data_IF_937868159031
#
_entry.id   IF_937868159031
#
_cell.length_a   1.000
_cell.length_b   1.000
_cell.length_c   1.000
_cell.angle_alpha   90.00
_cell.angle_beta   90.00
_cell.angle_gamma   90.00
#
_symmetry.space_group_name_H-M   'P 1'
#
loop_
_entity.id
_entity.type
_entity.pdbx_description
1 polymer ?
#
# COMPACT_ATOMS: atom_id res chain seq x y z
N UNK A 1 -7.63 -2.00 -2.13
CA UNK A 1 -7.85 -1.09 -3.14
C UNK A 1 -9.54 -1.02 -3.24
N UNK A 2 -9.94 -0.07 -1.90
CA UNK A 2 -11.27 -0.31 -1.40
C UNK A 2 -12.23 1.06 -1.63
N UNK A 3 -11.18 1.78 -1.60
CA UNK A 3 -11.85 3.59 -1.75
C UNK A 3 -12.47 3.51 -2.52
N UNK A 4 -13.82 4.45 -2.24
CA UNK A 4 -14.50 5.05 -3.07
C UNK A 4 -14.19 6.09 -4.42
N UNK A 5 -12.80 6.41 -4.01
CA UNK A 5 -12.52 7.55 -4.90
C UNK A 5 -13.32 8.53 -5.51
N UNK A 6 -13.89 9.17 -4.41
CA UNK A 6 -14.76 10.53 -4.67
C UNK A 6 -14.16 11.52 -5.15
N UNK A 7 -12.82 11.93 -5.00
CA UNK A 7 -11.89 13.02 -5.59
C UNK A 7 -12.27 13.09 -7.60
N UNK A 8 -12.62 11.23 -8.11
CA UNK A 8 -12.03 11.40 -9.65
C UNK A 8 -13.73 11.46 -9.76
N UNK A 9 -14.88 11.81 -9.41
CA UNK A 9 -16.28 11.71 -9.74
C UNK A 9 -16.29 12.82 -11.30
N UNK A 10 -16.87 12.16 -12.24
CA UNK A 10 -17.94 10.69 -12.32
C UNK A 10 -17.06 9.71 -12.55
N UNK A 11 -16.10 9.87 -12.53
CA UNK A 11 -15.29 8.49 -13.36
C UNK A 11 -15.24 7.16 -12.91
N UNK A 12 -14.87 7.50 -11.27
CA UNK A 12 -14.83 6.52 -10.03
C UNK A 12 -16.26 6.20 -9.47
N UNK A 13 -17.42 6.36 -10.57
CA UNK A 13 -19.01 5.88 -10.19
C UNK A 13 -19.37 4.68 -10.65
N UNK A 14 -18.27 4.30 -11.76
CA UNK A 14 -18.62 3.17 -12.23
C UNK A 14 -17.40 2.09 -12.38
N UNK A 15 -16.52 2.64 -11.72
CA UNK A 15 -15.38 1.88 -12.06
C UNK A 15 -14.23 2.17 -11.13
N UNK A 16 -13.49 0.94 -10.57
CA UNK A 16 -12.30 1.54 -9.24
C UNK A 16 -11.49 2.18 -9.36
N UNK A 17 -11.18 3.61 -8.40
CA UNK A 17 -9.81 4.40 -9.03
C UNK A 17 -8.58 3.47 -9.35
N UNK A 18 -8.74 2.85 -8.71
CA UNK A 18 -6.92 1.79 -8.59
C UNK A 18 -7.37 1.00 -10.81
N UNK A 19 -8.36 0.80 -11.05
CA UNK A 19 -8.58 0.40 -12.71
C UNK A 19 -8.34 1.47 -13.55
N UNK A 20 -8.65 2.82 -12.83
CA UNK A 20 -8.29 4.11 -13.99
C UNK A 20 -7.17 3.84 -15.04
N UNK A 21 -6.52 4.34 -15.58
CA UNK A 21 -5.87 4.09 -16.98
C UNK A 21 -4.78 5.47 -16.31
N UNK A 22 -3.56 5.13 -16.19
CA UNK A 22 -2.44 6.10 -15.87
C UNK A 22 -1.53 6.04 -16.97
N UNK A 23 -1.46 6.95 -17.77
CA UNK A 23 -0.53 6.77 -19.08
C UNK A 23 -0.97 5.27 -19.87
N UNK A 24 -0.39 4.72 -19.77
CA UNK A 24 -0.30 2.87 -20.74
C UNK A 24 -1.04 1.90 -19.99
N UNK A 25 -1.24 2.17 -18.69
CA UNK A 25 -1.53 0.81 -17.74
C UNK A 25 -2.62 1.30 -16.50
N UNK A 26 -3.53 0.40 -16.23
CA UNK A 26 -4.46 0.50 -14.90
C UNK A 26 -3.64 1.18 -14.10
N UNK A 27 -3.86 1.93 -13.11
CA UNK A 27 -2.96 2.48 -11.89
C UNK A 27 -2.70 1.25 -10.97
N UNK A 28 -3.59 -0.06 -10.79
CA UNK A 28 -3.11 -0.47 -9.69
C UNK A 28 -1.54 -1.69 -9.90
N UNK A 29 -0.92 -1.58 -11.47
CA UNK A 29 0.08 -2.11 -11.77
C UNK A 29 1.09 -1.23 -11.89
N UNK A 30 1.23 -0.01 -10.86
CA UNK A 30 2.38 0.72 -10.30
C UNK A 30 2.61 0.53 -8.88
N UNK A 31 1.64 -0.07 -8.15
CA UNK A 31 2.41 -0.83 -6.63
C UNK A 31 2.38 -1.96 -7.06
N UNK A 32 1.87 -3.05 -7.48
CA UNK A 32 2.25 -4.28 -7.97
C UNK A 32 3.96 -4.29 -8.29
N UNK A 33 3.94 -3.08 -9.37
CA UNK A 33 5.74 -3.28 -9.73
C UNK A 33 6.81 -2.71 -8.87
N UNK A 34 6.07 -1.88 -7.66
CA UNK A 34 6.94 -2.09 -6.42
C UNK A 34 6.70 -3.15 -5.49
N UNK A 35 6.10 -3.94 -5.33
CA UNK A 35 6.07 -5.15 -4.27
C UNK A 35 6.80 -6.16 -5.33
N UNK A 36 6.71 -6.24 -6.89
CA UNK A 36 7.92 -7.11 -7.49
C UNK A 36 9.13 -6.55 -7.74
N UNK A 37 9.64 -5.45 -7.77
CA UNK A 37 11.15 -5.03 -7.33
C UNK A 37 11.55 -5.44 -5.86
N UNK A 38 10.66 -5.08 -5.17
CA UNK A 38 11.00 -6.01 -3.42
C UNK A 38 11.06 -7.09 -3.47
N UNK A 39 11.18 -8.28 -4.57
CA UNK A 39 11.03 -9.21 -4.80
C UNK A 39 9.96 -10.66 -4.08
N UNK A 40 8.60 -9.26 -3.93
CA UNK A 40 7.10 -10.25 -3.34
C UNK A 40 6.86 -10.71 -4.69
N UNK A 41 6.61 -12.16 -4.61
CA UNK A 41 5.88 -12.88 -5.38
C UNK A 41 4.91 -13.07 -4.87
N UNK A 42 4.37 -13.38 -3.85
CA UNK A 42 2.74 -13.76 -3.41
C UNK A 42 2.19 -12.50 -3.01
N UNK A 43 0.98 -12.46 -3.94
CA UNK A 43 0.24 -10.76 -3.62
C UNK A 43 -1.27 -11.07 -3.23
N UNK A 44 -2.12 -10.38 -2.23
CA UNK A 44 -3.43 -10.21 -1.98
C UNK A 44 -4.03 -8.94 -2.53
N UNK A 45 -4.70 -9.47 -3.53
CA UNK A 45 -5.69 -8.08 -3.73
C UNK A 45 -7.15 -8.26 -2.78
N UNK A 46 -6.76 -6.91 -1.95
CA UNK A 46 -7.98 -6.56 -1.06
C UNK A 46 -8.89 -5.23 -1.89
N UNK A 47 -10.32 -5.55 -1.87
CA UNK A 47 -11.07 -5.22 -2.42
C UNK A 47 -12.76 -5.41 -2.16
N UNK A 48 -13.46 -4.28 -2.84
CA UNK A 48 -14.49 -4.09 -2.29
C UNK A 48 -15.54 -5.59 -3.18
N UNK A 49 -16.36 -6.39 -2.83
CA UNK A 49 -17.06 -7.14 -3.60
C UNK A 49 -17.80 -6.54 -4.92
N UNK A 50 -18.16 -5.81 -4.97
CA UNK A 50 -18.32 -4.54 -6.23
C UNK A 50 -16.85 -5.09 -7.44
N UNK A 51 -16.03 -4.42 -7.01
CA UNK A 51 -14.66 -4.25 -7.72
C UNK A 51 -13.74 -5.09 -7.74
N UNK A 52 -13.89 -6.25 -7.12
CA UNK A 52 -13.15 -7.64 -7.18
C UNK A 52 -12.92 -8.55 -8.34
N UNK A 53 -14.10 -8.67 -8.47
CA UNK A 53 -14.38 -9.65 -10.21
C UNK A 53 -13.92 -8.86 -11.16
N UNK A 54 -13.55 -7.28 -11.27
CA UNK A 54 -12.37 -7.26 -12.04
C UNK A 54 -11.18 -6.77 -12.11
N UNK A 55 -10.82 -6.88 -11.11
CA UNK A 55 -9.31 -6.99 -10.61
C UNK A 55 -8.67 -8.48 -10.93
N UNK A 56 -9.82 -9.47 -10.67
CA UNK A 56 -9.33 -10.77 -11.12
C UNK A 56 -9.59 -10.93 -12.79
N UNK A 57 -10.48 -10.32 -13.27
CA UNK A 57 -10.08 -10.37 -14.76
C UNK A 57 -9.20 -9.78 -15.31
N UNK A 58 -8.56 -8.47 -15.06
CA UNK A 58 -7.49 -8.01 -15.23
C UNK A 58 -6.05 -8.55 -15.03
N UNK A 59 -6.37 -9.14 -13.84
CA UNK A 59 -4.55 -9.62 -13.02
C UNK A 59 -4.73 -10.90 -13.23
N UNK A 60 -5.95 -11.83 -13.27
CA UNK A 60 -5.77 -13.41 -13.34
C UNK A 60 -4.97 -13.95 -12.23
N UNK A 61 -4.47 -15.28 -12.47
CA UNK A 61 -3.51 -15.62 -11.45
C UNK A 61 -2.01 -14.94 -10.86
N UNK A 62 -1.76 -14.08 -12.03
CA UNK A 62 -0.64 -13.72 -11.57
C UNK A 62 0.53 -14.41 -12.48
N UNK A 63 0.67 -15.72 -13.13
CA UNK A 63 1.53 -16.45 -14.07
C UNK A 63 2.25 -15.92 -14.94
N UNK A 64 1.58 -15.12 -15.94
CA UNK A 64 1.50 -13.83 -16.72
C UNK A 64 3.02 -12.77 -16.26
N UNK A 65 2.99 -12.47 -15.01
CA UNK A 65 3.74 -11.38 -14.68
C UNK A 65 5.07 -12.26 -13.64
N UNK A 66 4.67 -13.28 -13.47
CA UNK A 66 6.05 -14.54 -12.65
C UNK A 66 5.68 -14.46 -10.86
N UNK A 67 4.25 -13.92 -10.75
CA UNK A 67 3.70 -13.48 -9.37
C UNK A 67 2.55 -14.79 -9.25
N UNK A 68 2.21 -14.64 -7.82
CA UNK A 68 0.86 -15.42 -7.79
C UNK A 68 -0.34 -14.37 -6.72
N UNK A 69 -1.18 -14.35 -7.67
CA UNK A 69 -2.41 -13.27 -6.96
C UNK A 69 -2.98 -14.24 -6.16
N UNK A 70 -3.46 -13.55 -4.80
CA UNK A 70 -4.74 -14.04 -4.31
C UNK A 70 -5.76 -13.04 -3.84
N UNK A 71 -6.76 -13.19 -3.76
CA UNK A 71 -8.22 -12.03 -3.70
C UNK A 71 -8.96 -12.08 -2.54
N UNK A 72 -9.30 -11.26 -1.86
CA UNK A 72 -10.22 -11.20 -0.64
C UNK A 72 -10.81 -10.10 -0.27
N UNK A 73 -11.97 -10.08 0.09
CA UNK A 73 -13.31 -9.33 -0.10
C UNK A 73 -13.29 -8.28 1.15
N UNK A 74 -13.18 -6.76 1.30
CA UNK A 74 -12.80 -6.24 2.21
C UNK A 74 -14.43 -5.69 2.10
N UNK A 75 -15.54 -5.77 2.85
CA UNK A 75 -17.07 -5.63 2.86
C UNK A 75 -17.60 -4.35 3.31
N UNK A 76 -16.55 -3.54 4.03
CA UNK A 76 -16.87 -2.37 4.03
C UNK A 76 -15.23 -1.19 4.48
N UNK A 77 -15.48 -0.38 4.13
CA UNK A 77 -13.83 0.46 4.45
C UNK A 77 -13.83 0.83 6.13
N UNK A 78 -13.21 -0.27 6.53
CA UNK A 78 -12.85 -0.02 8.29
C UNK A 78 -11.80 0.77 8.12
N UNK A 79 -10.85 1.27 7.46
CA UNK A 79 -9.44 1.60 7.74
C UNK A 79 -8.07 0.40 7.08
N UNK A 80 -7.48 0.75 6.94
CA UNK A 80 -5.77 -0.10 6.81
C UNK A 80 -5.33 -1.16 7.27
N UNK A 81 -6.06 -1.35 8.86
CA UNK A 81 -5.68 -2.28 10.07
C UNK A 81 -6.48 -3.38 9.69
N UNK A 82 -7.97 -3.50 8.63
CA UNK A 82 -8.63 -4.09 8.48
C UNK A 82 -8.24 -5.64 6.94
N UNK A 83 -7.24 -4.65 6.44
CA UNK A 83 -6.40 -5.47 5.59
C UNK A 83 -5.70 -6.90 6.30
N UNK A 84 -4.81 -6.47 7.51
CA UNK A 84 -4.30 -7.46 7.78
C UNK A 84 -5.20 -8.61 8.51
N UNK A 85 -6.44 -8.53 9.23
CA UNK A 85 -7.45 -9.24 9.98
C UNK A 85 -8.26 -9.75 8.59
N UNK A 86 -8.33 -9.35 7.38
CA UNK A 86 -9.04 -9.67 5.92
C UNK A 86 -8.16 -10.87 5.56
N UNK A 87 -6.38 -10.30 5.39
CA UNK A 87 -5.29 -11.32 5.22
C UNK A 87 -4.67 -12.14 5.76
N UNK A 88 -5.42 -12.51 7.15
CA UNK A 88 -5.00 -13.42 8.66
C UNK A 88 -4.51 -14.63 7.30
N UNK A 89 -5.40 -15.33 7.15
CA UNK A 89 -4.56 -16.99 6.04
C UNK A 89 -4.22 -16.77 5.02
N UNK A 90 -3.91 -15.47 4.56
CA UNK A 90 -2.88 -15.55 3.31
C UNK A 90 -1.56 -14.92 4.34
N UNK A 91 -1.29 -14.28 5.21
CA UNK A 91 -0.05 -14.14 5.88
C UNK A 91 0.74 -14.69 6.42
N UNK A 92 -0.01 -15.97 6.96
CA UNK A 92 0.31 -16.90 8.32
C UNK A 92 1.51 -16.08 8.91
N UNK A 93 2.50 -17.26 9.40
CA UNK A 93 3.50 -16.64 10.09
C UNK A 93 4.37 -16.32 9.17
N UNK A 94 4.40 -15.49 8.03
CA UNK A 94 5.23 -14.65 7.51
C UNK A 94 5.44 -13.05 8.01
N UNK A 95 5.95 -12.12 7.78
CA UNK A 95 6.53 -10.90 7.61
C UNK A 95 5.70 -10.34 6.31
N UNK A 96 5.42 -9.13 6.33
CA UNK A 96 4.02 -8.72 5.29
C UNK A 96 4.41 -7.24 5.13
N UNK A 97 4.02 -7.27 3.68
CA UNK A 97 4.19 -5.67 3.29
C UNK A 97 2.97 -5.18 2.67
N UNK A 98 2.45 -4.09 3.21
CA UNK A 98 1.36 -3.38 3.04
C UNK A 98 1.57 -2.22 1.57
N UNK A 99 0.59 -2.17 0.67
CA UNK A 99 0.91 -1.16 -0.61
C UNK A 99 -0.45 -0.92 -0.80
N UNK A 100 -0.84 0.65 -1.18
CA UNK A 100 -1.73 0.88 -1.32
C UNK A 100 -1.96 1.10 -2.64
N UNK A 101 -3.28 0.73 -3.23
CA UNK A 101 -3.27 0.24 -4.78
C UNK A 101 -3.30 2.14 -5.80
N UNK A 102 -3.42 3.00 -5.37
CA UNK A 102 -3.37 4.29 -5.72
C UNK A 102 -2.06 4.97 -5.18
N UNK A 103 -0.77 4.69 -4.87
CA UNK A 103 0.09 5.02 -4.83
C UNK A 103 1.23 4.60 -5.91
N UNK A 104 1.73 5.41 -6.37
CA UNK A 104 2.78 5.67 -7.38
C UNK A 104 4.33 5.92 -6.28
N UNK A 105 5.12 4.80 -6.69
CA UNK A 105 6.62 5.25 -6.04
C UNK A 105 7.02 5.61 -7.54
N UNK A 106 8.41 6.19 -6.60
CA UNK A 106 9.27 6.58 -8.17
C UNK A 106 10.58 7.62 -7.05
N UNK A 107 11.55 6.94 -7.21
CA UNK A 107 13.02 7.86 -7.03
C UNK A 107 14.25 7.02 -7.18
N UNK A 108 15.24 7.61 -6.82
CA UNK A 108 16.93 7.50 -6.85
C UNK A 108 16.84 6.27 -6.28
N UNK A 109 17.87 4.99 -6.20
CA UNK A 109 18.31 3.77 -5.52
C UNK A 109 16.82 3.57 -4.48
N UNK A 110 15.50 3.64 -5.52
CA UNK A 110 14.73 3.22 -4.98
C UNK A 110 14.75 1.25 -4.64
N UNK A 111 14.86 0.34 -5.30
CA UNK A 111 15.45 -0.89 -5.31
C UNK A 111 15.87 -1.10 -4.06
N UNK A 112 17.08 -0.57 -3.88
CA UNK A 112 18.05 -0.52 -2.85
C UNK A 112 17.09 -0.24 -1.68
N UNK A 113 16.12 0.95 -1.43
CA UNK A 113 15.63 1.13 -0.15
C UNK A 113 14.55 0.12 -0.10
N UNK A 114 13.89 -0.49 -1.02
CA UNK A 114 12.97 -1.57 -1.06
C UNK A 114 13.76 -2.77 -0.28
N UNK A 115 15.28 -3.53 -1.04
CA UNK A 115 15.91 -4.67 -0.47
C UNK A 115 16.16 -4.29 0.87
N UNK A 116 16.20 -3.04 1.70
CA UNK A 116 17.09 -2.98 2.84
C UNK A 116 15.66 -2.90 3.86
N UNK A 117 13.90 -2.82 3.28
CA UNK A 117 13.08 -2.91 3.68
C UNK A 117 12.65 -4.34 4.38
N UNK A 118 12.52 -5.07 3.24
CA UNK A 118 12.66 -6.57 3.12
C UNK A 118 13.51 -6.98 4.33
N UNK A 119 14.47 -6.68 4.84
CA UNK A 119 15.17 -7.20 5.95
C UNK A 119 15.05 -6.97 7.18
N UNK A 120 13.71 -6.11 7.63
CA UNK A 120 13.10 -6.18 8.35
C UNK A 120 13.29 -7.43 9.33
N UNK A 121 13.85 -7.26 10.95
CA UNK A 121 13.68 -8.26 11.46
C UNK A 121 12.47 -8.82 12.42
N UNK A 122 12.67 -6.83 13.48
CA UNK A 122 11.47 -7.18 14.43
C UNK A 122 10.72 -5.71 13.97
N UNK A 123 9.67 -5.29 14.13
CA UNK A 123 8.64 -4.06 14.01
C UNK A 123 8.25 -3.70 12.49
N UNK A 124 8.61 -2.63 12.32
CA UNK A 124 7.65 -1.84 11.36
C UNK A 124 8.84 -0.89 10.47
N UNK A 125 8.73 -0.88 9.01
CA UNK A 125 9.63 0.14 8.15
C UNK A 125 8.70 0.65 7.21
N UNK A 126 8.53 2.29 8.07
CA UNK A 126 7.51 3.14 7.30
C UNK A 126 8.37 3.95 6.31
N UNK A 127 8.00 5.35 5.56
CA UNK A 127 8.46 5.89 4.20
C UNK A 127 8.34 7.48 4.88
N UNK A 128 9.24 8.05 4.59
CA UNK A 128 9.06 9.52 4.65
C UNK A 128 9.15 10.23 3.60
N UNK A 129 7.88 10.97 2.95
CA UNK A 129 8.14 11.85 2.06
C UNK A 129 8.10 13.10 2.43
N UNK A 130 9.33 13.84 1.71
CA UNK A 130 9.56 15.93 2.11
C UNK A 130 7.99 15.98 1.41
N UNK A 131 7.24 17.14 1.92
CA UNK A 131 5.87 17.93 1.53
C UNK A 131 6.28 19.12 1.83
N UNK A 132 5.67 20.20 1.21
CA UNK A 132 5.44 21.60 1.54
C UNK A 132 3.75 21.76 2.31
N UNK A 133 3.00 20.79 2.29
CA UNK A 133 1.54 21.07 2.70
C UNK A 133 1.47 19.46 3.35
N UNK A 134 2.49 19.08 4.33
CA UNK A 134 2.30 18.12 5.48
C UNK A 134 0.86 17.69 6.03
N UNK A 135 0.47 18.55 6.64
CA UNK A 135 -1.57 18.56 7.02
C UNK A 135 -2.38 17.46 6.42
N UNK A 136 -2.26 17.56 5.21
CA UNK A 136 -3.37 16.55 4.46
C UNK A 136 -2.95 15.16 4.87
N UNK A 137 -1.79 14.68 5.00
CA UNK A 137 -1.19 13.57 5.17
C UNK A 137 -0.77 12.39 7.00
N UNK A 138 -0.81 11.62 6.62
CA UNK A 138 -0.18 11.13 7.94
C UNK A 138 1.23 11.82 8.28
N UNK A 139 1.89 12.37 8.89
CA UNK A 139 3.11 12.87 9.51
C UNK A 139 3.88 12.35 10.21
N UNK A 140 4.91 11.80 10.10
CA UNK A 140 5.71 11.49 11.00
C UNK A 140 6.83 12.25 11.78
N UNK A 141 7.32 12.23 12.92
CA UNK A 141 8.35 12.44 13.20
C UNK A 141 9.23 11.66 13.99
N UNK A 142 10.74 11.86 13.81
CA UNK A 142 11.75 11.29 14.03
C UNK A 142 12.64 11.94 14.46
N UNK A 143 13.58 10.86 15.06
CA UNK A 143 14.84 11.83 15.37
C UNK A 143 15.92 11.56 14.34
N UNK A 144 17.53 12.95 15.26
CA UNK A 144 19.02 12.90 13.82
C UNK A 144 19.05 10.62 13.63
N UNK A 145 19.22 9.66 14.41
CA UNK A 145 19.23 8.66 14.29
C UNK A 145 17.62 7.73 13.09
N UNK A 146 17.09 9.01 12.92
CA UNK A 146 15.84 8.10 11.92
C UNK A 146 14.94 7.07 12.40
N UNK A 147 14.79 7.29 13.60
CA UNK A 147 13.82 6.34 14.80
C UNK A 147 12.72 7.12 14.92
N UNK A 148 11.44 6.37 14.40
CA UNK A 148 10.33 6.74 14.37
C UNK A 148 9.78 7.42 15.79
N UNK A 149 9.52 8.50 16.58
CA UNK A 149 8.78 9.49 17.67
C UNK A 149 7.48 9.44 17.91
N UNK A 150 6.76 9.92 16.82
CA UNK A 150 5.57 9.35 16.94
C UNK A 150 5.14 9.92 15.30
N UNK A 151 3.65 8.98 14.65
CA UNK A 151 2.83 9.21 13.97
C UNK A 151 1.16 9.95 14.25
N UNK A 152 1.29 10.93 13.03
CA UNK A 152 -0.40 11.62 13.80
C UNK A 152 -1.05 11.92 12.54
N UNK A 153 -2.36 11.79 12.14
CA UNK A 153 -3.16 11.71 10.74
C UNK A 153 -3.54 13.01 10.89
N UNK A 154 -3.00 13.53 10.01
CA UNK A 154 -3.93 14.90 9.69
C UNK A 154 -3.73 15.89 10.83
N UNK A 155 -2.32 16.01 11.18
CA UNK A 155 -2.32 17.54 12.00
C UNK A 155 -2.32 18.46 11.83
N UNK A 156 -3.21 19.21 12.79
CA UNK A 156 -3.63 20.53 12.34
C UNK A 156 -1.90 21.44 12.60
N UNK A 157 -1.54 20.79 13.73
CA UNK A 157 0.43 21.44 13.45
C UNK A 157 1.34 20.81 13.16
N UNK A 158 1.87 20.60 12.09
CA UNK A 158 2.46 18.96 11.76
C UNK A 158 3.61 19.43 12.13
N UNK A 159 4.30 18.32 12.84
CA UNK A 159 5.69 18.16 14.14
C UNK A 159 6.85 17.89 13.12
N UNK A 160 6.96 17.48 11.58
CA UNK A 160 7.62 17.90 10.72
C UNK A 160 6.98 17.73 9.11
N UNK A 161 7.47 17.88 8.23
CA UNK A 161 7.24 17.94 6.69
C UNK A 161 7.41 16.64 5.82
N UNK A 162 7.74 15.94 6.52
CA UNK A 162 7.65 14.22 6.24
C UNK A 162 5.98 13.69 6.27
N UNK A 163 5.63 13.31 5.31
CA UNK A 163 4.45 12.15 5.40
C UNK A 163 4.97 10.83 5.30
N UNK A 164 3.92 10.24 5.74
CA UNK A 164 3.75 8.60 5.27
C UNK A 164 3.17 8.08 3.99
N UNK A 165 3.87 7.92 2.90
CA UNK A 165 3.09 7.21 2.22
C UNK A 165 2.39 5.94 1.86
N UNK A 166 1.77 5.64 1.34
CA UNK A 166 1.06 4.26 1.47
C UNK A 166 1.81 2.77 0.97
N UNK A 167 2.99 2.66 1.89
CA UNK A 167 4.32 1.28 1.79
C UNK A 167 4.16 1.54 3.00
N UNK A 168 4.34 0.02 3.67
CA UNK A 168 4.69 -0.32 5.23
C UNK A 168 5.38 -1.94 4.43
N UNK A 169 6.38 -2.08 5.49
CA UNK A 169 6.53 -3.57 6.19
C UNK A 169 6.61 -3.62 7.39
N UNK A 170 6.24 -4.72 7.46
CA UNK A 170 5.78 -5.05 9.26
C UNK A 170 6.10 -6.66 9.32
N UNK A 171 7.13 -7.03 10.22
CA UNK A 171 6.91 -8.11 10.69
C UNK A 171 5.62 -8.38 11.25
N UNK A 172 5.71 -10.36 11.53
CA UNK A 172 4.30 -11.08 11.55
C UNK A 172 3.48 -10.27 13.18
N UNK A 173 3.58 -9.96 14.07
CA UNK A 173 3.38 -9.22 14.91
C UNK A 173 2.30 -7.82 15.04
N UNK A 174 1.95 -8.02 13.75
CA UNK A 174 1.04 -7.23 13.17
C UNK A 174 -0.50 -7.79 13.15
N UNK A 175 -0.30 -9.12 12.64
CA UNK A 175 -0.95 -9.61 13.01
C UNK A 175 -2.45 -9.91 14.11
N UNK A 176 -1.52 -9.68 14.88
CA UNK A 176 -2.12 -9.84 16.48
C UNK A 176 -2.64 -8.76 16.71
#
# INVERSE_FOLDING_TARGET
>A
AGGSGTRLYPITKAISKQLVPLYDKPMIYYPISVLMLAGIKDILIISTPRDLPMFKELLGDGSSLGINFSYEVQKKPNGLAEAFIVGEDFIGDDDVALILGDNIFHGHRFTEILERATKLEEGAVIFGYYTNNPEAFGVVEFDDEWNVLSVEEKPEKPKSNYVVPGLYFYDNDVVE
#
